data_IF_113131751257
#
_entry.id   IF_113131751257
#
_cell.length_a   1.000
_cell.length_b   1.000
_cell.length_c   1.000
_cell.angle_alpha   90.00
_cell.angle_beta   90.00
_cell.angle_gamma   90.00
#
_symmetry.space_group_name_H-M   'P 1'
#
loop_
_entity.id
_entity.type
_entity.pdbx_description
1 polymer ?
#
# COMPACT_ATOMS: atom_id res chain seq x y z
N UNK A 1 -1.54 -28.42 -9.88
CA UNK A 1 -1.00 -28.33 -8.83
C UNK A 1 0.20 -28.00 -8.83
N UNK A 2 0.95 -28.91 -9.31
CA UNK A 2 2.71 -28.60 -9.11
C UNK A 2 2.75 -27.23 -9.57
N UNK A 3 2.29 -26.67 -10.63
CA UNK A 3 2.37 -24.91 -11.18
C UNK A 3 1.58 -24.04 -10.43
N UNK A 4 0.80 -24.34 -9.78
CA UNK A 4 0.43 -23.33 -8.53
C UNK A 4 1.10 -23.47 -7.51
N UNK A 5 1.99 -24.94 -6.75
CA UNK A 5 2.74 -24.75 -5.77
C UNK A 5 3.89 -23.69 -6.04
N UNK A 6 4.37 -24.09 -7.47
CA UNK A 6 5.22 -23.03 -8.00
C UNK A 6 5.66 -21.13 -7.87
N UNK A 7 4.21 -20.98 -8.44
CA UNK A 7 3.32 -19.59 -8.17
C UNK A 7 3.87 -19.43 -6.84
N UNK A 8 2.79 -19.89 -6.27
CA UNK A 8 2.96 -19.33 -4.63
C UNK A 8 4.06 -19.53 -4.27
N UNK A 9 5.21 -20.11 -4.60
CA UNK A 9 6.52 -19.95 -3.45
C UNK A 9 7.10 -18.86 -4.27
N UNK A 10 7.29 -18.68 -5.64
CA UNK A 10 7.74 -17.51 -6.34
C UNK A 10 7.32 -16.18 -5.60
N UNK A 11 6.22 -16.09 -5.17
CA UNK A 11 5.04 -14.57 -4.63
C UNK A 11 6.07 -14.85 -3.48
N UNK A 12 6.23 -15.20 -2.48
CA UNK A 12 6.82 -15.16 -1.09
C UNK A 12 8.28 -14.81 -1.89
N UNK A 13 9.29 -15.43 -3.17
CA UNK A 13 10.49 -15.25 -3.25
C UNK A 13 10.24 -13.23 -3.45
N UNK A 14 9.78 -13.00 -4.58
CA UNK A 14 9.02 -11.30 -5.26
C UNK A 14 9.06 -10.84 -3.93
N UNK A 15 7.81 -11.07 -2.77
CA UNK A 15 8.07 -10.49 -1.39
C UNK A 15 9.30 -9.60 -0.86
N UNK A 16 10.44 -11.44 -0.86
CA UNK A 16 11.26 -11.39 -0.10
C UNK A 16 12.36 -9.67 -0.59
N UNK A 17 12.71 -9.69 -1.90
CA UNK A 17 12.93 -8.90 -2.95
C UNK A 17 12.34 -7.76 -2.58
N UNK A 18 11.08 -7.42 -2.93
CA UNK A 18 10.39 -5.99 -2.28
C UNK A 18 11.03 -5.74 -0.66
N UNK A 19 10.97 -6.47 0.23
CA UNK A 19 11.35 -6.07 1.39
C UNK A 19 12.66 -5.74 1.59
N UNK A 20 13.77 -6.72 1.04
CA UNK A 20 15.39 -6.50 0.42
C UNK A 20 15.28 -4.68 0.34
N UNK A 21 14.67 -4.59 -0.66
CA UNK A 21 14.65 -2.96 -1.25
C UNK A 21 14.30 -2.00 -0.49
N UNK A 22 13.03 -2.37 0.25
CA UNK A 22 12.40 -1.58 1.20
C UNK A 22 13.67 -1.37 2.33
N UNK A 23 14.54 -2.49 2.83
CA UNK A 23 15.18 -2.39 3.78
C UNK A 23 16.21 -1.47 3.38
N UNK A 24 17.16 -1.83 1.95
CA UNK A 24 17.95 -1.13 1.51
C UNK A 24 17.24 0.59 1.68
N UNK A 25 15.87 1.37 1.32
CA UNK A 25 15.93 2.31 1.16
C UNK A 25 15.81 2.56 2.52
N UNK A 26 15.28 2.27 3.33
CA UNK A 26 15.30 2.69 5.19
C UNK A 26 17.11 2.88 5.25
N UNK A 27 17.90 2.07 5.09
CA UNK A 27 19.40 1.81 5.56
C UNK A 27 20.17 2.99 4.90
N UNK A 28 19.87 3.38 3.79
CA UNK A 28 20.21 4.40 3.14
C UNK A 28 20.20 5.76 3.84
N UNK A 29 18.66 5.98 4.18
CA UNK A 29 18.21 7.18 4.73
C UNK A 29 18.95 7.34 6.31
N UNK A 30 19.21 6.38 7.03
CA UNK A 30 19.96 6.10 7.78
C UNK A 30 21.02 6.62 8.42
N UNK A 31 21.74 6.17 7.29
CA UNK A 31 23.46 6.52 7.03
C UNK A 31 23.94 7.25 6.62
N UNK A 32 23.65 7.48 5.05
CA UNK A 32 23.84 7.75 3.66
C UNK A 32 22.99 9.20 3.45
N UNK A 33 22.57 9.63 4.08
CA UNK A 33 21.44 10.98 4.05
C UNK A 33 21.35 12.35 4.71
N UNK A 34 20.49 13.30 4.05
CA UNK A 34 20.52 14.61 5.12
C UNK A 34 19.27 14.65 5.90
N UNK A 35 18.30 13.34 6.04
CA UNK A 35 16.70 13.88 6.45
C UNK A 35 16.90 14.51 7.83
N UNK A 36 17.71 14.38 8.92
CA UNK A 36 17.15 15.12 9.71
C UNK A 36 17.74 16.07 10.02
N UNK A 37 18.32 16.71 8.88
CA UNK A 37 18.68 18.35 8.32
C UNK A 37 17.76 18.49 7.41
N UNK A 38 17.25 17.76 6.53
CA UNK A 38 15.99 18.35 6.33
C UNK A 38 14.86 18.37 6.93
N UNK A 39 14.33 17.59 7.62
CA UNK A 39 13.58 17.53 8.53
C UNK A 39 13.04 18.85 9.53
N UNK A 40 14.36 19.71 9.75
CA UNK A 40 14.62 20.97 10.29
C UNK A 40 13.83 22.01 9.08
N UNK A 41 14.23 22.22 8.11
CA UNK A 41 14.25 22.82 7.38
C UNK A 41 13.85 22.18 5.64
N UNK A 42 12.38 22.04 5.75
CA UNK A 42 12.29 20.94 4.48
C UNK A 42 11.92 21.67 3.27
N UNK A 43 11.99 23.06 3.55
CA UNK A 43 11.99 24.37 2.23
C UNK A 43 13.23 24.35 1.45
N UNK A 44 14.06 24.52 1.98
CA UNK A 44 15.24 25.15 2.04
C UNK A 44 16.24 24.07 1.35
N UNK A 45 16.68 22.81 1.95
CA UNK A 45 17.17 21.42 1.84
C UNK A 45 16.60 20.84 0.82
N UNK A 46 17.22 20.24 0.38
CA UNK A 46 17.01 19.06 -0.76
C UNK A 46 17.02 17.78 -0.13
N UNK A 47 16.06 16.91 -0.97
CA UNK A 47 16.65 15.23 -0.04
C UNK A 47 17.33 14.47 -0.58
N UNK A 48 18.48 13.82 -0.37
CA UNK A 48 19.51 13.36 -0.54
C UNK A 48 19.48 12.26 0.50
N UNK A 49 19.95 10.79 -0.29
CA UNK A 49 20.30 9.96 0.17
C UNK A 49 21.66 8.37 -0.46
N UNK A 50 21.81 8.98 -1.29
CA UNK A 50 23.40 8.65 -2.05
C UNK A 50 23.89 9.51 -2.38
N UNK A 51 25.70 8.65 -2.05
CA UNK A 51 26.06 9.28 -1.72
C UNK A 51 27.37 8.64 -2.69
N UNK A 52 28.38 9.37 -3.54
CA UNK A 52 29.32 8.79 -4.34
C UNK A 52 30.87 8.56 -3.96
N UNK A 53 31.22 7.27 -4.26
CA UNK A 53 32.87 7.64 -3.70
C UNK A 53 33.82 7.89 -4.64
N UNK A 54 34.47 8.94 -4.11
CA UNK A 54 35.82 10.07 -4.92
C UNK A 54 36.84 8.82 -5.69
N UNK A 55 36.88 8.31 -6.94
CA UNK A 55 37.59 7.01 -7.25
C UNK A 55 38.25 7.52 -8.86
N UNK A 56 37.05 8.43 -8.92
CA UNK A 56 37.77 8.83 -10.73
C UNK A 56 37.29 10.45 -11.44
N UNK A 57 36.88 11.16 -10.18
CA UNK A 57 36.06 12.73 -10.29
C UNK A 57 34.97 12.41 -10.25
N UNK A 58 34.21 11.21 -10.40
CA UNK A 58 32.71 10.68 -10.21
C UNK A 58 31.98 11.49 -9.46
N UNK A 59 33.02 12.10 -8.03
CA UNK A 59 32.34 12.69 -7.10
C UNK A 59 31.84 14.09 -6.92
N UNK A 60 32.21 14.15 -8.83
CA UNK A 60 31.47 15.49 -9.02
C UNK A 60 29.72 15.88 -8.71
N UNK A 61 29.20 14.60 -8.57
CA UNK A 61 28.26 14.15 -8.55
C UNK A 61 27.48 14.52 -7.16
N UNK A 62 28.77 14.58 -6.12
CA UNK A 62 28.29 14.72 -4.59
C UNK A 62 27.52 16.06 -4.66
N UNK A 63 26.56 16.84 -5.17
CA UNK A 63 26.38 17.86 -5.73
C UNK A 63 25.81 18.75 -3.70
N UNK A 64 26.21 19.89 -3.30
CA UNK A 64 25.69 20.65 -2.01
C UNK A 64 24.07 20.74 -2.41
N UNK A 65 23.47 20.06 -1.57
CA UNK A 65 21.91 19.71 -1.64
C UNK A 65 21.66 20.54 -0.19
N UNK A 66 22.32 21.23 0.72
CA UNK A 66 22.06 22.00 2.21
C UNK A 66 22.31 21.02 2.93
N UNK A 67 22.43 21.53 4.35
CA UNK A 67 22.17 20.72 5.87
C UNK A 67 23.56 20.03 5.77
N UNK A 68 24.54 20.91 4.78
CA UNK A 68 25.74 20.42 5.54
C UNK A 68 26.77 19.30 4.84
N UNK A 69 25.82 18.85 3.56
CA UNK A 69 25.71 17.37 3.13
C UNK A 69 26.08 17.85 1.97
N UNK A 70 26.80 16.75 1.12
CA UNK A 70 26.58 16.51 -0.44
C UNK A 70 26.61 14.82 -0.30
N UNK A 71 25.91 14.91 -2.38
CA UNK A 71 25.24 14.02 -2.33
C UNK A 71 24.17 14.06 -3.62
N UNK A 72 23.62 13.16 -3.75
CA UNK A 72 22.95 12.88 -5.34
C UNK A 72 21.80 13.17 -4.36
N UNK A 73 20.88 14.18 -4.82
CA UNK A 73 19.64 15.03 -5.38
C UNK A 73 18.49 13.34 -5.11
N UNK A 74 17.52 12.73 -4.35
CA UNK A 74 17.07 12.44 -4.29
C UNK A 74 15.36 12.49 -4.82
N UNK A 75 14.59 11.76 -6.09
CA UNK A 75 13.32 11.92 -6.28
C UNK A 75 12.24 11.15 -5.96
N UNK A 76 12.60 10.05 -5.06
CA UNK A 76 11.90 9.16 -4.77
C UNK A 76 10.43 9.36 -3.50
N UNK A 77 10.72 10.55 -2.99
CA UNK A 77 9.60 11.35 -1.89
C UNK A 77 9.46 10.38 -0.36
N UNK A 78 10.66 9.39 -0.27
CA UNK A 78 10.76 8.74 1.13
C UNK A 78 11.04 10.03 2.49
N UNK A 79 12.09 10.69 1.80
CA UNK A 79 11.27 11.83 3.12
C UNK A 79 10.64 12.43 3.66
N UNK A 80 9.28 12.82 2.80
CA UNK A 80 8.05 13.26 3.01
C UNK A 80 6.96 11.85 3.80
N UNK A 81 7.27 10.97 3.08
CA UNK A 81 6.83 9.45 4.04
C UNK A 81 7.42 9.38 5.20
N UNK A 82 8.37 9.28 5.18
CA UNK A 82 8.93 8.83 6.69
C UNK A 82 8.62 10.11 7.67
N UNK A 83 8.36 11.53 7.48
CA UNK A 83 8.05 12.81 8.43
C UNK A 83 6.37 12.64 8.36
N UNK A 84 5.53 12.03 7.33
CA UNK A 84 4.15 11.71 7.89
C UNK A 84 3.97 10.63 8.22
N UNK A 85 4.70 9.64 8.85
CA UNK A 85 4.60 8.53 9.43
C UNK A 85 5.33 8.70 10.78
N UNK A 86 5.77 9.64 10.92
CA UNK A 86 6.43 10.63 12.65
C UNK A 86 7.92 10.27 13.09
N UNK A 87 8.39 9.43 11.95
CA UNK A 87 9.82 9.33 11.74
C UNK A 87 10.85 10.57 12.18
N UNK A 88 11.63 10.85 13.11
CA UNK A 88 12.00 11.83 13.59
C UNK A 88 13.46 11.71 13.52
N UNK A 89 14.32 10.52 13.50
CA UNK A 89 15.37 9.60 13.94
C UNK A 89 16.19 9.12 12.87
N UNK A 90 17.30 8.79 12.70
CA UNK A 90 18.01 7.70 11.95
C UNK A 90 17.74 6.87 12.79
N UNK A 91 17.77 6.48 13.97
CA UNK A 91 18.03 5.19 14.71
C UNK A 91 16.46 4.66 14.60
N UNK A 92 15.69 5.39 14.23
CA UNK A 92 13.97 4.55 14.07
C UNK A 92 14.19 3.83 12.21
N UNK A 93 14.84 5.00 11.71
CA UNK A 93 15.13 4.30 9.86
C UNK A 93 15.78 2.98 10.18
N UNK A 94 17.17 3.21 10.81
CA UNK A 94 17.92 1.99 10.92
C UNK A 94 16.72 0.64 11.59
N UNK A 95 16.60 1.28 12.94
CA UNK A 95 15.22 -0.09 13.33
C UNK A 95 14.40 -0.79 11.79
N UNK A 96 13.55 0.44 11.21
CA UNK A 96 12.84 -0.39 10.46
C UNK A 96 13.58 -0.86 9.33
N UNK A 97 14.57 -0.65 8.56
CA UNK A 97 15.18 -1.57 7.89
C UNK A 97 15.74 -2.64 8.23
N UNK A 98 16.16 -3.08 9.52
CA UNK A 98 16.24 -4.38 9.94
C UNK A 98 15.23 -5.03 10.32
N UNK A 99 14.01 -4.25 10.25
CA UNK A 99 12.71 -5.35 10.69
C UNK A 99 12.16 -5.88 9.09
N UNK A 100 12.67 -4.89 8.43
CA UNK A 100 12.40 -5.21 6.86
C UNK A 100 13.19 -6.56 6.17
N UNK A 101 14.23 -6.78 6.42
CA UNK A 101 15.72 -7.27 6.46
C UNK A 101 14.62 -8.74 6.93
N UNK A 102 14.37 -9.15 8.16
CA UNK A 102 14.43 -10.11 9.01
C UNK A 102 12.90 -10.77 8.36
N UNK A 103 11.63 -9.48 7.94
CA UNK A 103 10.93 -9.75 6.69
C UNK A 103 10.90 -10.68 5.78
N UNK A 104 12.10 -9.78 5.36
CA UNK A 104 12.66 -10.68 3.70
C UNK A 104 12.99 -11.81 4.07
N UNK A 105 14.24 -11.88 4.96
CA UNK A 105 14.23 -13.55 5.13
C UNK A 105 12.88 -14.33 5.71
N UNK A 106 12.24 -13.80 6.08
CA UNK A 106 10.96 -14.85 6.44
C UNK A 106 10.08 -15.17 5.26
N UNK A 107 9.97 -14.60 4.44
CA UNK A 107 9.53 -14.80 3.19
C UNK A 107 9.81 -15.81 2.42
N UNK A 108 11.47 -15.60 2.14
CA UNK A 108 12.55 -16.48 1.59
C UNK A 108 11.80 -17.85 2.77
N UNK A 109 12.07 -17.79 3.59
CA UNK A 109 11.69 -19.05 3.99
C UNK A 109 10.46 -19.71 4.47
N UNK A 110 9.46 -19.00 4.26
CA UNK A 110 7.64 -19.04 4.26
C UNK A 110 7.42 -20.00 2.55
N UNK A 111 8.26 -18.99 1.36
CA UNK A 111 8.17 -19.60 0.52
C UNK A 111 9.05 -20.88 0.08
N UNK A 112 10.54 -21.43 0.87
CA UNK A 112 11.10 -22.61 0.59
C UNK A 112 9.97 -23.61 1.43
N UNK A 113 9.57 -23.28 2.59
CA UNK A 113 8.55 -23.98 3.28
C UNK A 113 7.62 -24.78 2.75
N UNK A 114 6.74 -23.77 2.42
CA UNK A 114 5.48 -23.80 1.33
C UNK A 114 5.84 -24.74 0.30
N UNK A 115 6.94 -24.80 -0.40
CA UNK A 115 6.88 -25.53 -1.74
C UNK A 115 7.48 -26.80 -1.41
N UNK A 116 8.64 -27.09 -0.18
CA UNK A 116 9.76 -28.08 -0.29
C UNK A 116 9.34 -29.12 1.25
N UNK A 117 8.17 -28.43 2.15
CA UNK A 117 7.61 -29.08 3.45
C UNK A 117 6.39 -29.19 3.66
N UNK A 118 5.39 -28.26 3.11
CA UNK A 118 4.38 -28.05 3.51
C UNK A 118 3.80 -27.80 2.18
N UNK A 119 3.67 -28.15 0.91
CA UNK A 119 3.25 -27.99 -0.27
C UNK A 119 1.50 -27.40 -0.36
N UNK A 120 0.85 -26.76 -0.34
CA UNK A 120 -0.81 -27.00 -0.69
C UNK A 120 -1.29 -27.76 -1.77
N UNK A 121 -2.28 -28.46 -1.34
CA UNK A 121 -3.22 -29.18 -2.38
C UNK A 121 -3.91 -28.09 -3.56
N UNK A 122 -4.23 -28.13 -4.60
CA UNK A 122 -4.79 -27.73 -5.39
C UNK A 122 -6.31 -27.05 -5.13
N UNK A 123 -7.21 -27.81 -4.51
CA UNK A 123 -8.42 -27.28 -3.69
C UNK A 123 -8.45 -26.22 -3.27
N UNK A 124 -7.19 -26.32 -2.14
CA UNK A 124 -6.74 -24.87 -1.75
C UNK A 124 -6.81 -23.79 -2.35
N UNK A 125 -5.75 -23.95 -3.35
CA UNK A 125 -5.52 -22.51 -4.37
C UNK A 125 -6.85 -22.48 -5.02
N UNK A 126 -8.39 -23.31 -5.23
CA UNK A 126 -9.18 -22.63 -5.96
C UNK A 126 -9.94 -22.92 -5.03
N UNK A 127 -10.28 -22.23 -3.73
CA UNK A 127 -11.07 -21.76 -2.79
C UNK A 127 -11.36 -20.66 -3.09
N UNK A 128 -11.47 -19.68 -3.79
CA UNK A 128 -11.85 -18.14 -4.29
C UNK A 128 -12.65 -17.58 -3.16
N UNK A 129 -13.73 -18.36 -2.85
CA UNK A 129 -14.41 -17.57 -1.72
C UNK A 129 -13.38 -17.47 -0.49
N UNK A 130 -13.22 -18.72 0.25
CA UNK A 130 -12.08 -17.95 1.18
C UNK A 130 -10.87 -17.25 1.18
N UNK A 131 -10.35 -16.95 -0.50
CA UNK A 131 -9.29 -16.11 -0.51
C UNK A 131 -9.71 -14.83 -0.47
N UNK A 132 -10.46 -14.64 -1.29
CA UNK A 132 -11.45 -13.32 -1.20
C UNK A 132 -12.42 -12.50 -0.12
N UNK A 133 -12.52 -13.35 1.04
CA UNK A 133 -12.94 -12.76 2.44
C UNK A 133 -11.77 -13.11 3.02
N UNK A 134 -10.49 -12.97 3.15
CA UNK A 134 -9.19 -13.13 3.78
C UNK A 134 -8.29 -11.83 3.08
N UNK A 135 -9.23 -11.99 2.12
CA UNK A 135 -7.84 -10.59 1.23
C UNK A 135 -8.47 -9.33 1.60
N UNK A 136 -10.04 -9.49 1.39
CA UNK A 136 -11.00 -7.90 1.62
C UNK A 136 -10.44 -7.90 3.06
N UNK A 137 -11.03 -9.09 4.09
CA UNK A 137 -11.20 -8.49 5.21
C UNK A 137 -9.77 -8.63 6.20
N UNK A 138 -8.76 -8.99 6.04
CA UNK A 138 -7.91 -9.49 6.77
C UNK A 138 -6.86 -8.42 6.05
N UNK A 139 -6.67 -8.83 4.40
CA UNK A 139 -5.12 -8.16 4.35
C UNK A 139 -5.34 -6.40 3.80
N UNK A 140 -6.73 -5.80 3.19
CA UNK A 140 -7.09 -4.57 3.48
C UNK A 140 -7.71 -4.15 4.31
N UNK A 141 -8.88 -4.89 5.11
CA UNK A 141 -9.30 -4.26 6.21
C UNK A 141 -8.79 -3.97 7.52
N UNK A 142 -7.98 -5.28 7.78
CA UNK A 142 -7.08 -4.76 8.81
C UNK A 142 -5.88 -4.16 8.56
N UNK A 143 -5.10 -4.29 7.65
CA UNK A 143 -3.78 -3.02 7.06
C UNK A 143 -4.39 -1.71 6.79
N UNK A 144 -5.64 -1.38 6.45
CA UNK A 144 -5.99 -0.31 6.67
C UNK A 144 -6.09 0.00 7.98
N UNK A 145 -7.20 -0.33 9.44
CA UNK A 145 -7.54 -0.27 10.61
C UNK A 145 -6.35 0.14 11.26
N UNK A 146 -5.37 -0.72 11.11
CA UNK A 146 -3.95 -0.74 12.11
C UNK A 146 -3.24 0.28 11.28
N UNK A 147 -3.20 0.92 9.49
CA UNK A 147 -2.63 2.32 9.62
C UNK A 147 -3.09 3.26 10.48
N UNK A 148 -4.67 3.86 10.06
CA UNK A 148 -5.26 4.27 11.33
C UNK A 148 -4.91 4.51 12.32
N UNK A 149 -4.74 3.20 12.97
CA UNK A 149 -4.20 3.46 14.23
C UNK A 149 -2.95 3.39 14.46
N UNK A 150 -2.44 3.71 13.49
CA UNK A 150 -1.05 4.42 13.35
C UNK A 150 -0.90 5.93 13.21
N UNK A 151 -1.52 6.05 12.35
CA UNK A 151 -1.47 7.88 12.03
C UNK A 151 -2.54 8.33 13.18
N UNK A 152 -3.51 7.82 13.72
CA UNK A 152 -3.78 8.69 15.27
C UNK A 152 -3.10 8.68 16.16
N UNK A 153 -2.41 7.82 16.64
CA UNK A 153 -1.80 7.71 17.80
C UNK A 153 -0.16 8.08 17.45
N UNK A 154 0.64 8.22 16.25
CA UNK A 154 1.76 8.40 16.44
C UNK A 154 1.95 9.40 14.92
N UNK A 155 1.61 9.03 13.61
CA UNK A 155 2.19 10.09 12.67
C UNK A 155 1.27 11.18 13.07
N UNK A 156 -0.18 11.73 13.79
CA UNK A 156 -0.81 12.86 13.20
C UNK A 156 -0.33 13.68 14.45
N UNK A 157 0.22 13.10 15.84
CA UNK A 157 0.55 13.77 17.46
C UNK A 157 1.66 13.97 16.98
N UNK A 158 3.10 13.63 16.16
CA UNK A 158 4.49 14.31 15.59
C UNK A 158 4.18 14.90 15.02
N UNK A 159 3.43 15.04 13.81
CA UNK A 159 3.14 15.82 12.77
C UNK A 159 3.01 17.59 13.22
N UNK A 160 1.45 17.48 14.01
CA UNK A 160 1.01 18.17 14.15
C UNK A 160 2.12 19.41 15.29
N UNK A 161 2.94 18.44 16.08
CA UNK A 161 4.26 19.53 17.01
C UNK A 161 5.49 19.33 15.85
N UNK A 162 5.44 19.47 14.32
CA UNK A 162 6.36 19.45 13.96
C UNK A 162 6.02 20.92 12.51
N UNK A 163 4.66 20.69 12.49
CA UNK A 163 3.67 21.98 11.98
C UNK A 163 3.57 22.81 12.89
N UNK A 164 3.83 22.73 14.02
CA UNK A 164 3.93 23.89 14.82
C UNK A 164 5.37 24.54 15.44
N UNK A 165 6.16 24.28 14.75
CA UNK A 165 7.51 24.20 14.51
C UNK A 165 8.55 23.87 15.71
N UNK A 166 8.13 23.01 15.84
CA UNK A 166 9.32 22.04 16.95
C UNK A 166 10.36 21.63 16.63
N UNK A 167 11.59 21.83 16.64
CA UNK A 167 12.44 21.01 16.61
C UNK A 167 12.60 19.36 16.80
N UNK A 168 12.87 18.43 15.82
CA UNK A 168 13.24 17.44 15.97
C UNK A 168 13.39 16.79 17.25
N UNK A 169 14.42 17.22 17.51
CA UNK A 169 15.21 17.07 18.83
C UNK A 169 14.44 17.14 20.40
N UNK A 170 13.28 18.37 20.32
CA UNK A 170 12.70 18.69 21.67
C UNK A 170 11.50 17.72 21.35
N UNK A 171 11.09 16.98 20.27
CA UNK A 171 9.52 15.89 20.38
C UNK A 171 9.86 14.62 21.23
N UNK A 172 8.72 14.49 21.93
CA UNK A 172 8.43 13.45 22.85
C UNK A 172 8.79 12.00 21.91
N UNK A 173 9.44 11.29 22.53
CA UNK A 173 9.43 10.10 21.71
C UNK A 173 7.58 9.34 21.11
N UNK A 174 7.44 8.68 20.06
CA UNK A 174 6.48 7.60 19.60
C UNK A 174 5.82 6.90 20.79
N UNK A 175 6.43 6.26 21.68
CA UNK A 175 5.49 5.56 22.65
C UNK A 175 5.33 5.98 23.87
N UNK A 176 5.80 7.46 24.21
CA UNK A 176 4.96 8.44 25.16
C UNK A 176 3.93 9.25 24.69
N UNK A 177 3.33 9.51 23.37
CA UNK A 177 1.49 9.44 22.95
C UNK A 177 1.06 7.93 23.38
N UNK A 178 1.15 7.62 23.66
CA UNK A 178 0.75 5.77 23.91
C UNK A 178 0.51 5.50 25.19
N UNK A 179 1.52 5.61 26.34
CA UNK A 179 1.20 5.33 27.30
C UNK A 179 1.11 6.88 27.92
N UNK A 180 1.14 8.11 27.94
CA UNK A 180 0.90 9.30 28.46
C UNK A 180 -0.45 10.06 28.05
N UNK A 181 -1.56 9.69 28.48
CA UNK A 181 -2.77 10.22 27.94
C UNK A 181 -2.82 11.73 28.00
N UNK A 182 -2.33 11.75 28.79
CA UNK A 182 -2.31 13.16 29.44
C UNK A 182 -1.65 14.53 28.20
N UNK A 183 0.36 14.04 27.74
CA UNK A 183 0.60 14.18 26.87
C UNK A 183 -0.28 14.44 25.38
N UNK A 184 -1.01 13.28 24.87
CA UNK A 184 -1.92 13.00 23.72
C UNK A 184 -2.82 14.49 23.81
N UNK A 185 -3.52 14.23 25.09
CA UNK A 185 -5.41 15.16 25.37
C UNK A 185 -4.30 16.59 25.34
N UNK A 186 -3.52 16.84 25.26
CA UNK A 186 -2.86 18.49 25.01
C UNK A 186 -3.11 18.57 23.82
N UNK A 187 -2.77 17.80 23.30
CA UNK A 187 -2.84 17.55 21.06
C UNK A 187 -4.31 17.48 20.75
N UNK A 188 -4.89 16.75 21.12
CA UNK A 188 -6.29 16.20 20.44
C UNK A 188 -7.34 15.94 21.96
N UNK A 189 -7.74 17.29 22.40
CA UNK A 189 -8.79 16.83 23.66
C UNK A 189 -9.49 15.95 23.74
N UNK A 190 -10.07 15.33 22.80
CA UNK A 190 -10.92 13.94 22.47
C UNK A 190 -10.63 12.76 23.74
N UNK A 191 -8.85 12.72 23.62
CA UNK A 191 -8.64 11.75 24.12
C UNK A 191 -8.41 11.58 25.80
N UNK A 192 -9.58 12.65 26.27
CA UNK A 192 -9.63 12.73 27.47
C UNK A 192 -11.15 12.44 27.81
N UNK A 193 -12.13 11.78 27.06
CA UNK A 193 -13.43 11.44 26.83
C UNK A 193 -12.96 9.73 27.09
N UNK A 194 -11.61 9.47 26.40
CA UNK A 194 -11.53 7.67 26.30
C UNK A 194 -12.30 7.22 24.86
N UNK A 195 -12.74 5.86 25.71
CA UNK A 195 -13.40 5.01 24.38
C UNK A 195 -14.68 4.93 24.92
N UNK A 196 -15.40 5.35 25.58
CA UNK A 196 -16.71 5.26 26.39
C UNK A 196 -17.61 5.82 24.93
N UNK A 197 -16.80 7.35 23.80
CA UNK A 197 -17.40 7.54 23.13
C UNK A 197 -17.94 6.49 21.93
N UNK A 198 -16.66 5.58 22.05
CA UNK A 198 -16.44 4.56 20.77
C UNK A 198 -17.93 3.44 20.81
N UNK A 199 -17.88 2.67 21.84
CA UNK A 199 -18.98 1.95 22.82
C UNK A 199 -20.65 2.38 22.77
N UNK A 200 -20.46 3.83 23.14
CA UNK A 200 -21.54 4.31 22.83
C UNK A 200 -22.63 5.00 21.75
N UNK A 201 -21.53 5.11 20.21
CA UNK A 201 -21.82 5.20 19.46
C UNK A 201 -21.87 7.00 19.07
N UNK A 202 -21.61 7.65 20.72
CA UNK A 202 -21.13 9.17 20.43
C UNK A 202 -19.83 9.32 19.52
N UNK A 203 -20.08 9.63 18.22
CA UNK A 203 -18.73 9.52 17.55
C UNK A 203 -18.12 11.11 17.42
N UNK A 204 -19.00 11.57 17.56
CA UNK A 204 -19.00 13.45 17.25
C UNK A 204 -17.81 13.83 18.13
N UNK A 205 -17.84 12.68 19.07
CA UNK A 205 -16.30 13.12 19.72
C UNK A 205 -15.30 13.38 19.92
N UNK A 206 -14.68 12.66 17.92
CA UNK A 206 -13.38 12.48 17.80
C UNK A 206 -13.28 13.41 17.01
N UNK A 207 -13.88 14.24 16.65
CA UNK A 207 -13.74 15.31 15.21
C UNK A 207 -12.47 16.06 15.45
N UNK A 208 -11.59 16.13 16.57
CA UNK A 208 -10.50 16.34 16.84
C UNK A 208 -9.01 16.04 15.38
N UNK A 209 -8.95 14.86 16.00
CA UNK A 209 -8.16 13.70 15.63
C UNK A 209 -8.75 12.96 14.51
N UNK A 210 -9.91 12.94 14.04
CA UNK A 210 -10.70 12.20 12.69
C UNK A 210 -11.61 13.57 11.97
N UNK A 211 -10.82 13.73 11.37
CA UNK A 211 -11.41 15.22 10.79
C UNK A 211 -11.81 15.13 9.48
N UNK A 212 -12.83 15.82 8.72
CA UNK A 212 -13.01 15.91 7.23
C UNK A 212 -12.99 17.24 6.74
N UNK A 213 -11.74 17.88 6.57
CA UNK A 213 -11.72 19.07 6.57
C UNK A 213 -11.74 19.51 4.93
N UNK A 214 -11.02 18.62 4.73
CA UNK A 214 -10.94 18.52 2.75
C UNK A 214 -10.22 19.70 2.08
N UNK A 215 -9.52 18.95 1.24
CA UNK A 215 -8.15 20.48 0.48
C UNK A 215 -6.78 19.91 1.13
N UNK A 216 -6.09 21.01 1.14
CA UNK A 216 -4.51 20.89 1.65
C UNK A 216 -4.55 21.71 2.76
N UNK A 217 -3.55 21.35 4.07
CA UNK A 217 -3.11 21.91 5.07
C UNK A 217 -1.99 22.87 4.53
N UNK A 218 -2.26 23.97 4.95
CA UNK A 218 -1.52 25.49 4.67
C UNK A 218 -0.19 25.38 5.11
N UNK A 219 0.28 25.13 6.41
CA UNK A 219 1.41 24.30 6.62
C UNK A 219 2.55 23.65 5.55
N UNK A 220 1.72 22.83 4.91
CA UNK A 220 2.88 21.27 4.42
C UNK A 220 2.06 21.31 2.80
N UNK A 221 1.52 22.12 2.48
CA UNK A 221 0.93 22.11 1.38
C UNK A 221 0.40 20.73 1.08
N UNK A 222 -0.17 19.55 1.62
CA UNK A 222 -0.27 18.35 1.84
C UNK A 222 -1.53 18.01 1.99
N UNK A 223 -2.20 16.84 1.90
CA UNK A 223 -3.55 16.50 2.72
C UNK A 223 -3.45 16.58 4.05
N UNK A 224 -4.54 16.57 4.49
CA UNK A 224 -4.86 16.67 6.21
C UNK A 224 -4.39 15.00 6.76
N UNK A 225 -3.49 15.12 7.14
CA UNK A 225 -3.10 13.71 7.63
C UNK A 225 -4.14 13.21 8.63
N UNK A 226 -5.08 14.41 9.58
CA UNK A 226 -6.25 13.88 9.96
C UNK A 226 -7.25 12.98 9.00
N UNK A 227 -7.21 13.74 8.10
CA UNK A 227 -8.43 13.24 7.30
C UNK A 227 -8.10 11.95 6.90
N UNK A 228 -6.59 11.77 6.38
CA UNK A 228 -6.06 10.43 6.00
C UNK A 228 -6.63 9.62 7.10
N UNK A 229 -6.32 9.95 8.38
CA UNK A 229 -6.74 8.82 9.14
C UNK A 229 -8.35 8.34 8.92
N UNK A 230 -8.66 9.47 9.15
CA UNK A 230 -10.20 9.27 9.08
C UNK A 230 -10.62 8.20 7.61
N UNK A 231 -9.94 8.41 6.57
CA UNK A 231 -9.69 8.16 5.71
C UNK A 231 -9.61 6.21 5.43
N UNK A 232 -8.38 6.28 6.32
CA UNK A 232 -8.21 4.88 6.59
C UNK A 232 -9.11 3.95 7.51
N UNK A 233 -9.72 4.87 8.09
CA UNK A 233 -10.27 4.02 9.35
C UNK A 233 -11.94 3.56 8.80
N UNK A 234 -12.49 4.19 7.67
CA UNK A 234 -13.45 4.05 6.81
C UNK A 234 -13.26 2.96 5.59
N UNK A 235 -11.73 3.17 5.25
CA UNK A 235 -11.64 1.90 3.91
C UNK A 235 -11.53 0.54 5.32
N UNK A 236 -10.76 0.48 6.33
CA UNK A 236 -10.83 -1.00 7.29
C UNK A 236 -12.19 -1.51 7.57
N UNK A 237 -12.95 -0.08 8.00
CA UNK A 237 -14.52 -0.75 8.24
C UNK A 237 -15.10 -1.26 7.04
N UNK A 238 -14.97 -0.97 6.02
CA UNK A 238 -16.10 -1.05 4.04
C UNK A 238 -15.19 -2.12 4.03
N UNK A 239 -14.02 -2.69 4.08
CA UNK A 239 -13.00 -3.78 3.44
C UNK A 239 -13.34 -4.91 4.73
N UNK A 240 -13.21 -4.86 5.85
CA UNK A 240 -13.93 -5.75 6.48
C UNK A 240 -15.41 -6.35 6.33
N UNK A 241 -16.42 -5.56 6.46
CA UNK A 241 -17.79 -5.66 5.87
C UNK A 241 -17.36 -6.63 4.42
N UNK A 242 -17.08 -5.91 3.67
CA UNK A 242 -17.44 -6.81 2.31
C UNK A 242 -16.29 -7.64 2.38
N UNK A 243 -15.04 -8.07 3.04
CA UNK A 243 -14.63 -9.77 3.25
C UNK A 243 -15.94 -10.79 3.77
N UNK A 244 -17.03 -10.06 4.33
CA UNK A 244 -17.90 -11.14 5.07
C UNK A 244 -18.96 -11.83 3.61
N UNK A 245 -19.05 -11.16 2.88
CA UNK A 245 -20.24 -11.70 1.71
C UNK A 245 -19.57 -13.31 1.17
N UNK A 246 -18.67 -13.34 1.11
CA UNK A 246 -18.93 -14.75 0.45
C UNK A 246 -19.23 -15.83 1.49
N UNK A 247 -19.93 -17.16 0.97
CA UNK A 247 -20.41 -18.36 1.60
C UNK A 247 -18.97 -18.80 1.64
N UNK A 248 -18.37 -19.08 3.33
CA UNK A 248 -17.81 -20.22 3.42
C UNK A 248 -18.48 -21.52 4.57
N UNK A 249 -17.31 -21.83 5.50
CA UNK A 249 -17.95 -23.38 6.28
C UNK A 249 -19.17 -23.07 6.91
N UNK A 250 -19.65 -22.10 7.09
CA UNK A 250 -20.79 -21.67 8.26
C UNK A 250 -22.01 -21.31 7.09
N UNK A 251 -22.02 -21.96 5.98
CA UNK A 251 -23.27 -21.71 5.67
C UNK A 251 -24.10 -20.43 5.40
N UNK A 252 -23.57 -19.34 5.76
CA UNK A 252 -23.93 -17.96 5.19
C UNK A 252 -22.84 -16.81 4.57
N UNK A 253 -23.48 -16.39 3.59
CA UNK A 253 -23.00 -15.59 2.44
C UNK A 253 -23.52 -16.33 1.26
N UNK A 254 -22.56 -15.77 0.06
CA UNK A 254 -22.93 -15.82 -1.39
C UNK A 254 -22.04 -17.33 -1.85
N UNK A 255 -22.10 -17.66 -2.94
CA UNK A 255 -21.60 -18.27 -3.94
C UNK A 255 -21.30 -17.41 -5.20
N UNK A 256 -19.61 -17.64 -5.50
CA UNK A 256 -20.19 -16.53 -6.74
C UNK A 256 -20.11 -17.26 -7.97
N UNK A 257 -20.03 -18.69 -7.88
CA UNK A 257 -20.27 -19.51 -9.20
C UNK A 257 -22.41 -18.96 -8.99
N UNK A 258 -22.60 -19.25 -8.61
CA UNK A 258 -24.28 -18.74 -8.11
C UNK A 258 -24.84 -17.23 -8.21
N UNK A 259 -23.79 -16.64 -8.18
CA UNK A 259 -24.09 -14.91 -8.52
C UNK A 259 -23.82 -15.15 -10.23
N UNK A 260 -22.61 -15.50 -10.61
CA UNK A 260 -22.04 -15.46 -11.78
C UNK A 260 -23.49 -16.08 -12.73
N UNK A 261 -23.84 -17.19 -12.27
CA UNK A 261 -25.12 -18.18 -13.04
C UNK A 261 -26.50 -17.47 -13.43
N UNK A 262 -26.81 -16.74 -12.22
CA UNK A 262 -28.07 -16.16 -12.05
C UNK A 262 -27.84 -14.46 -13.24
N UNK A 263 -26.87 -13.76 -13.37
CA UNK A 263 -27.28 -12.87 -13.76
C UNK A 263 -26.77 -13.20 -15.16
N UNK A 264 -28.22 -13.36 -16.36
CA UNK A 264 -28.21 -13.15 -17.74
C UNK A 264 -29.19 -12.26 -18.25
N UNK A 265 -29.29 -11.93 -19.72
CA UNK A 265 -29.68 -11.37 -20.19
C UNK A 265 -30.26 -11.74 -21.62
N UNK A 266 -31.75 -11.27 -21.97
CA UNK A 266 -31.93 -11.57 -23.77
C UNK A 266 -31.07 -11.64 -24.32
N UNK A 267 -29.85 -10.65 -24.53
CA UNK A 267 -29.14 -10.81 -25.53
C UNK A 267 -27.86 -11.45 -25.35
N UNK A 268 -27.48 -11.80 -24.21
CA UNK A 268 -26.34 -12.51 -23.95
C UNK A 268 -26.19 -14.23 -23.72
N UNK A 269 -27.01 -14.64 -24.16
CA UNK A 269 -27.13 -16.06 -24.06
C UNK A 269 -26.49 -16.74 -22.28
N UNK A 270 -25.87 -17.37 -22.44
CA UNK A 270 -25.79 -18.04 -21.11
C UNK A 270 -25.33 -17.09 -20.31
N UNK A 271 -24.79 -15.61 -20.62
CA UNK A 271 -24.68 -14.52 -19.36
C UNK A 271 -22.75 -14.65 -19.14
N UNK A 272 -22.58 -14.98 -17.55
CA UNK A 272 -21.37 -15.35 -17.01
C UNK A 272 -21.43 -16.77 -16.70
N UNK A 273 -22.04 -17.32 -17.45
CA UNK A 273 -21.74 -19.39 -17.21
C UNK A 273 -20.59 -19.28 -17.92
N UNK A 274 -19.33 -20.00 -16.95
CA UNK A 274 -18.52 -20.55 -17.26
C UNK A 274 -16.92 -19.87 -16.71
N UNK A 275 -17.25 -18.27 -16.39
CA UNK A 275 -16.21 -17.47 -15.99
C UNK A 275 -15.45 -17.96 -14.23
N UNK A 276 -16.64 -18.49 -13.17
CA UNK A 276 -16.06 -19.30 -12.51
C UNK A 276 -14.93 -20.29 -12.95
N UNK A 277 -15.35 -20.97 -13.32
CA UNK A 277 -14.27 -22.30 -14.07
C UNK A 277 -12.73 -21.62 -14.87
N UNK A 278 -13.09 -21.12 -15.81
CA UNK A 278 -11.96 -20.16 -16.12
C UNK A 278 -11.13 -19.15 -14.71
N UNK A 279 -11.63 -18.64 -13.68
CA UNK A 279 -10.66 -18.21 -12.64
C UNK A 279 -10.16 -18.81 -11.82
N UNK A 280 -10.81 -19.86 -11.74
CA UNK A 280 -9.86 -21.13 -10.80
C UNK A 280 -9.35 -21.86 -11.79
N UNK A 281 -8.91 -21.87 -12.73
CA UNK A 281 -8.78 -23.26 -13.43
C UNK A 281 -7.48 -22.23 -14.11
N UNK A 282 -7.65 -21.36 -14.84
CA UNK A 282 -6.10 -20.57 -15.63
C UNK A 282 -5.34 -19.63 -14.56
N UNK A 283 -4.67 -19.93 -14.53
CA UNK A 283 -3.89 -18.45 -13.64
C UNK A 283 -3.40 -17.52 -14.65
N UNK A 284 -3.55 -17.70 -16.24
CA UNK A 284 -3.07 -16.71 -16.94
C UNK A 284 -4.90 -15.60 -16.93
N UNK A 285 -5.43 -16.13 -16.89
CA UNK A 285 -6.78 -15.53 -16.96
C UNK A 285 -7.25 -14.51 -15.46
N UNK A 286 -6.17 -15.26 -14.78
CA UNK A 286 -6.72 -14.60 -12.98
C UNK A 286 -5.38 -12.99 -13.42
N UNK A 287 -4.09 -13.69 -13.97
CA UNK A 287 -2.89 -12.83 -13.91
C UNK A 287 -3.15 -11.43 -14.89
N UNK A 288 -4.54 -11.65 -16.29
CA UNK A 288 -4.44 -10.69 -17.13
C UNK A 288 -5.66 -10.03 -16.55
N UNK A 289 -6.42 -10.17 -15.45
CA UNK A 289 -7.18 -9.50 -14.63
C UNK A 289 -6.61 -8.50 -13.79
N UNK A 290 -6.06 -9.24 -12.96
CA UNK A 290 -4.82 -8.49 -11.96
C UNK A 290 -4.44 -7.09 -12.45
N UNK A 291 -3.43 -7.52 -13.90
CA UNK A 291 -2.76 -6.85 -14.35
C UNK A 291 -3.47 -5.93 -14.82
N UNK A 292 -4.46 -5.92 -15.57
CA UNK A 292 -5.53 -4.87 -16.20
C UNK A 292 -6.05 -4.01 -15.18
N UNK A 293 -6.49 -4.83 -14.20
CA UNK A 293 -6.97 -3.24 -12.74
C UNK A 293 -5.80 -2.98 -12.24
N UNK A 294 -4.69 -3.71 -11.38
CA UNK A 294 -3.58 -2.61 -11.18
C UNK A 294 -2.85 -1.80 -12.44
N UNK A 295 -2.71 -2.32 -13.41
CA UNK A 295 -1.89 -1.34 -14.18
C UNK A 295 -2.84 0.48 -14.53
N UNK A 296 -4.64 0.03 -14.61
CA UNK A 296 -4.85 1.03 -14.19
C UNK A 296 -5.35 1.90 -13.26
N UNK A 297 -5.31 0.78 -11.86
CA UNK A 297 -5.29 1.76 -10.36
C UNK A 297 -3.64 2.34 -10.39
N UNK A 298 -2.51 1.61 -11.10
CA UNK A 298 -1.23 2.75 -10.78
C UNK A 298 -1.13 3.91 -11.53
N UNK A 299 -2.25 4.03 -12.79
CA UNK A 299 -2.16 5.34 -13.07
C UNK A 299 -3.30 6.28 -12.46
N UNK A 300 -4.44 5.48 -12.08
CA UNK A 300 -5.70 6.65 -10.92
C UNK A 300 -4.37 6.84 -9.79
N UNK A 301 -3.19 6.25 -9.11
CA UNK A 301 -2.77 6.95 -7.98
C UNK A 301 -1.73 7.95 -8.41
N UNK A 302 -1.29 7.78 -10.10
CA UNK A 302 -0.75 9.05 -10.58
C UNK A 302 -1.23 10.33 -10.63
N UNK A 303 -2.34 10.03 -10.76
CA UNK A 303 -3.24 11.13 -11.28
C UNK A 303 -3.82 11.71 -10.14
N UNK A 304 -3.67 10.76 -9.32
CA UNK A 304 -4.47 11.64 -7.30
C UNK A 304 -3.25 11.71 -6.56
N UNK A 305 -2.30 11.70 -6.54
CA UNK A 305 -0.97 11.71 -6.01
C UNK A 305 -0.76 13.39 -6.18
N UNK A 306 -0.71 13.36 -7.72
CA UNK A 306 -0.12 14.90 -7.93
C UNK A 306 -1.08 16.08 -7.46
N UNK A 307 -2.20 15.67 -7.96
CA UNK A 307 -3.59 16.80 -7.77
C UNK A 307 -4.10 16.94 -6.49
N UNK A 308 -3.37 15.64 -5.70
CA UNK A 308 -4.34 15.64 -4.22
C UNK A 308 -2.75 15.42 -3.25
N UNK A 309 -1.74 15.85 -3.28
CA UNK A 309 -0.63 15.61 -2.88
C UNK A 309 -0.30 15.01 -1.15
N UNK A 310 -0.22 13.55 -0.70
CA UNK A 310 -1.22 12.94 0.27
C UNK A 310 0.05 13.66 1.36
N UNK A 311 1.36 13.57 0.93
CA UNK A 311 2.29 13.84 1.86
C UNK A 311 3.30 15.47 2.33
N UNK A 312 3.20 15.47 3.46
CA UNK A 312 3.79 17.02 3.40
C UNK A 312 4.83 17.23 3.02
N UNK A 313 4.82 18.91 2.64
CA UNK A 313 5.78 19.10 1.72
C UNK A 313 6.20 18.28 0.42
N UNK A 314 5.75 17.33 -0.33
CA UNK A 314 5.93 16.73 -1.12
C UNK A 314 4.93 17.60 -2.42
N UNK A 315 4.43 18.54 -2.11
CA UNK A 315 3.57 19.40 -3.90
C UNK A 315 4.91 20.69 -4.41
N UNK A 316 5.52 20.98 -2.97
CA UNK A 316 6.40 21.99 -3.54
C UNK A 316 7.85 21.66 -3.98
N UNK A 317 7.68 20.09 -3.72
CA UNK A 317 9.47 19.15 -4.17
C UNK A 317 8.72 18.93 -5.81
N UNK A 318 8.84 19.85 -6.93
CA UNK A 318 8.92 19.39 -8.32
C UNK A 318 9.21 18.30 -9.11
N UNK A 319 10.44 17.97 -8.65
CA UNK A 319 11.19 16.66 -8.63
C UNK A 319 10.61 15.09 -8.88
N UNK A 320 10.28 15.69 -7.31
CA UNK A 320 9.60 14.51 -6.85
C UNK A 320 8.47 14.23 -7.32
N UNK A 321 7.58 15.20 -7.30
CA UNK A 321 6.05 14.98 -8.00
C UNK A 321 5.93 14.43 -9.34
N UNK A 322 6.79 15.64 -10.44
CA UNK A 322 7.04 14.83 -11.76
C UNK A 322 7.44 13.29 -11.94
N UNK A 323 8.87 12.76 -10.83
CA UNK A 323 9.65 11.41 -11.04
C UNK A 323 8.21 10.33 -10.40
N UNK A 324 7.36 10.54 -9.46
CA UNK A 324 6.32 9.61 -8.96
C UNK A 324 5.16 9.93 -10.42
N UNK A 325 4.49 10.57 -10.70
CA UNK A 325 4.07 10.20 -11.60
C UNK A 325 4.35 9.69 -12.83
N UNK A 326 5.49 10.23 -13.23
CA UNK A 326 6.07 9.60 -14.62
C UNK A 326 6.39 8.18 -14.35
N UNK A 327 7.14 7.44 -13.13
CA UNK A 327 6.70 6.37 -12.69
C UNK A 327 6.18 5.57 -12.20
N UNK A 328 4.91 5.99 -12.41
CA UNK A 328 3.66 4.96 -11.59
C UNK A 328 2.59 5.46 -13.36
N UNK A 329 2.67 6.20 -13.95
CA UNK A 329 2.11 6.12 -15.20
C UNK A 329 3.08 5.35 -15.97
N UNK A 330 4.22 4.49 -16.28
CA UNK A 330 5.10 3.69 -17.08
C UNK A 330 4.53 2.76 -16.51
N UNK A 331 4.87 2.10 -15.13
CA UNK A 331 4.42 0.72 -14.38
C UNK A 331 3.09 0.16 -14.39
N UNK A 332 2.44 1.48 -14.84
CA UNK A 332 0.65 1.45 -15.23
C UNK A 332 0.49 0.56 -16.57
N UNK A 333 1.27 1.30 -17.69
CA UNK A 333 1.43 1.16 -18.58
C UNK A 333 2.25 -0.48 -19.13
N UNK A 334 2.97 -0.64 -18.66
CA UNK A 334 3.67 -2.03 -18.37
C UNK A 334 3.04 -3.20 -18.10
N UNK A 335 2.15 -3.31 -17.08
CA UNK A 335 1.19 -3.82 -15.86
C UNK A 335 -0.52 -3.90 -17.21
N UNK A 336 -0.80 -2.57 -18.21
CA UNK A 336 -1.75 -3.13 -18.83
C UNK A 336 -1.27 -3.67 -19.96
N UNK A 337 -0.20 -3.83 -20.75
CA UNK A 337 0.37 -4.82 -21.53
C UNK A 337 0.41 -6.00 -21.49
N UNK A 338 0.85 -6.05 -20.32
CA UNK A 338 1.34 -7.51 -19.28
C UNK A 338 -0.14 -8.21 -19.83
N UNK A 339 -1.64 -7.41 -19.18
CA UNK A 339 -2.81 -7.85 -19.05
C UNK A 339 -3.10 -8.39 -20.88
N UNK A 340 -3.02 -7.54 -21.42
CA UNK A 340 -3.17 -8.01 -22.83
C UNK A 340 -2.64 -9.07 -23.48
N UNK A 341 -1.27 -9.55 -22.99
CA UNK A 341 -0.33 -10.82 -23.22
C UNK A 341 -1.13 -12.19 -23.02
N UNK A 342 -1.29 -11.85 -21.10
CA UNK A 342 -1.82 -12.95 -20.71
C UNK A 342 -3.19 -13.24 -20.98
N UNK A 343 -4.17 -11.95 -21.41
CA UNK A 343 -5.39 -12.54 -21.89
C UNK A 343 -5.01 -13.69 -23.29
N UNK A 344 -3.95 -13.10 -23.92
CA UNK A 344 -3.91 -13.84 -25.21
C UNK A 344 -3.18 -15.12 -24.84
N UNK A 345 -2.56 -15.10 -24.16
CA UNK A 345 -2.29 -16.73 -23.75
C UNK A 345 -2.88 -17.54 -23.35
N UNK A 346 -4.10 -16.97 -22.18
CA UNK A 346 -4.94 -18.11 -21.77
C UNK A 346 -5.80 -18.14 -23.25
N UNK A 347 -6.25 -17.21 -24.07
CA UNK A 347 -7.02 -17.88 -25.27
C UNK A 347 -6.13 -18.73 -25.91
N UNK A 348 -4.99 -18.73 -26.02
CA UNK A 348 -4.43 -20.07 -26.85
C UNK A 348 -3.92 -20.83 -25.83
N UNK A 349 -3.97 -21.05 -24.93
CA UNK A 349 -3.70 -22.32 -24.05
C UNK A 349 -4.75 -23.46 -23.00
N UNK A 350 -5.60 -22.48 -22.84
CA UNK A 350 -6.16 -22.56 -21.76
C UNK A 350 -8.36 -22.57 -21.71
N UNK A 351 -8.29 -21.43 -23.30
CA UNK A 351 -9.23 -21.39 -23.35
C UNK A 351 -10.06 -22.95 -24.00
N UNK A 352 -11.22 -23.37 -23.42
CA UNK A 352 -12.31 -24.42 -23.96
C UNK A 352 -13.50 -23.88 -24.84
N UNK A 353 -13.73 -23.87 -25.70
CA UNK A 353 -15.44 -23.39 -26.43
C UNK A 353 -16.29 -24.42 -25.60
N UNK A 354 -16.48 -25.17 -25.15
CA UNK A 354 -17.12 -26.46 -24.78
C UNK A 354 -17.65 -26.16 -23.78
N UNK A 355 -17.04 -25.45 -22.43
CA UNK A 355 -16.95 -24.49 -21.29
C UNK A 355 -17.76 -23.70 -21.69
N UNK A 356 -17.11 -22.28 -22.62
CA UNK A 356 -18.14 -21.07 -23.30
C UNK A 356 -19.08 -21.15 -24.02
N UNK A 357 -19.57 -22.24 -24.50
CA UNK A 357 -21.02 -22.28 -25.42
C UNK A 357 -21.61 -21.62 -24.99
N UNK A 358 -21.79 -20.34 -26.12
CA UNK A 358 -22.96 -19.11 -25.99
C UNK A 358 -23.04 -18.53 -24.76
N UNK A 359 -21.70 -18.44 -24.22
CA UNK A 359 -21.83 -17.69 -22.58
C UNK A 359 -21.27 -15.98 -23.27
N UNK A 360 -20.82 -15.05 -22.08
CA UNK A 360 -20.44 -13.70 -22.80
C UNK A 360 -19.45 -14.19 -24.16
N UNK A 361 -18.02 -14.65 -23.40
CA UNK A 361 -16.58 -15.05 -24.12
C UNK A 361 -17.27 -15.30 -25.73
N UNK A 362 -17.77 -16.45 -26.27
CA UNK A 362 -17.81 -16.89 -27.04
C UNK A 362 -18.73 -16.11 -28.01
N UNK A 363 -20.05 -14.91 -27.35
CA UNK A 363 -20.42 -13.84 -27.87
C UNK A 363 -19.32 -12.81 -28.60
N UNK A 364 -18.33 -12.80 -27.63
CA UNK A 364 -17.72 -11.52 -27.99
C UNK A 364 -16.65 -12.49 -29.39
N UNK A 365 -15.94 -13.77 -29.40
CA UNK A 365 -15.35 -13.71 -30.06
C UNK A 365 -16.18 -13.76 -32.10
N UNK A 366 -17.60 -14.63 -31.59
CA UNK A 366 -18.54 -14.48 -32.96
C UNK A 366 -18.59 -13.30 -33.24
#
# INVERSE_FOLDING_TARGET
>A
EEVSRKIFSAHFGQLSIIFLWLSGMHFHGAYFSNYTAWLINPLQIKPSAQSVWPIVGQEILNADVGGNFQGIQITSGFFQIWRAEGITTQQQLYATALGSLVMSALMLFAGWFHYHKAAPKLEWFQNAESMLNHHLSGLLGLGSLAWAGHEIHIGNPINKLLDAGMDPKDLPDPHEFLINRELISTLYPSFKEGLVPFFSLNWSKYSDILTFKGGLNPTTASLWLTDIAHHHLAIGVLFIIAGHMYRTNFGIGHSIKEILETHRGPFTGSGHKGLYEILTTSWHAQLAINLAMLGSLTIIIAHHMYAMPPYPYIAIDYPTQLSLFTHHMWIGAFCIVGAGAHGSIFMVRDYDASLNYNNLLDRVIR
#
